data_IF_260418928317
#
_entry.id   IF_260418928317
#
_cell.length_a   1.000
_cell.length_b   1.000
_cell.length_c   1.000
_cell.angle_alpha   90.00
_cell.angle_beta   90.00
_cell.angle_gamma   90.00
#
_symmetry.space_group_name_H-M   'P 1'
#
loop_
_entity.id
_entity.type
_entity.pdbx_description
1 polymer ?
#
# COMPACT_ATOMS: atom_id res chain seq x y z
N UNK A 1 16.64 4.92 -6.72
CA UNK A 1 16.17 4.56 -7.99
C UNK A 1 14.75 6.06 -7.45
N UNK A 2 15.06 7.00 -8.57
CA UNK A 2 14.09 8.38 -8.42
C UNK A 2 12.68 7.92 -9.21
N UNK A 3 11.81 7.33 -8.47
CA UNK A 3 10.58 7.38 -8.92
C UNK A 3 9.81 7.31 -8.10
N UNK A 4 8.05 7.12 -8.69
CA UNK A 4 6.68 7.46 -8.08
C UNK A 4 6.16 6.32 -7.47
N UNK A 5 6.38 6.20 -6.02
CA UNK A 5 5.82 4.67 -4.59
C UNK A 5 4.48 5.00 -4.43
N UNK A 6 3.93 3.56 -4.28
CA UNK A 6 2.26 3.40 -3.60
C UNK A 6 3.42 1.90 -2.72
N UNK A 7 2.94 2.94 -1.16
CA UNK A 7 3.64 1.92 -0.20
C UNK A 7 2.75 1.00 0.28
N UNK A 8 2.83 -0.45 0.60
CA UNK A 8 1.61 -1.15 0.91
C UNK A 8 1.98 -1.21 2.32
N UNK A 9 0.63 -1.58 3.37
CA UNK A 9 1.12 -1.25 5.00
C UNK A 9 2.02 -1.94 5.73
N UNK A 10 2.50 -3.31 4.84
CA UNK A 10 3.88 -3.36 5.62
C UNK A 10 5.43 -2.77 5.25
N UNK A 11 5.33 -1.74 4.52
CA UNK A 11 6.17 -1.13 4.48
C UNK A 11 5.90 0.38 5.53
N UNK A 12 4.49 0.91 5.48
CA UNK A 12 4.09 1.90 6.38
C UNK A 12 4.96 1.57 8.05
N UNK A 13 4.18 0.31 8.38
CA UNK A 13 4.56 -0.41 9.26
C UNK A 13 6.20 -0.56 9.66
N UNK A 14 7.09 -0.83 8.81
CA UNK A 14 8.56 -0.95 8.87
C UNK A 14 8.82 0.53 9.11
N UNK A 15 8.62 1.25 8.10
CA UNK A 15 8.89 3.43 8.31
C UNK A 15 8.38 3.28 10.06
N UNK A 16 7.56 3.05 10.43
CA UNK A 16 7.13 3.20 11.67
C UNK A 16 7.94 2.77 12.87
N UNK A 17 8.28 1.49 12.25
CA UNK A 17 9.54 0.66 13.36
C UNK A 17 11.08 1.60 13.31
N UNK A 18 11.20 2.34 12.76
CA UNK A 18 12.70 3.48 11.84
C UNK A 18 13.27 2.34 11.47
N UNK A 19 12.54 1.69 10.60
CA UNK A 19 13.57 0.51 9.45
C UNK A 19 14.92 1.92 8.10
N UNK A 20 16.02 2.19 9.05
CA UNK A 20 16.63 3.22 7.99
C UNK A 20 16.75 2.49 6.57
N UNK A 21 16.53 1.42 5.61
CA UNK A 21 16.45 1.20 4.56
C UNK A 21 15.46 1.56 3.85
N UNK A 22 14.32 1.75 4.62
CA UNK A 22 12.96 2.30 4.03
C UNK A 22 12.97 3.55 4.33
N UNK A 23 13.59 4.18 5.03
CA UNK A 23 13.40 5.91 5.20
C UNK A 23 14.77 6.39 4.25
N UNK A 24 15.71 5.42 3.88
CA UNK A 24 16.76 5.92 2.82
C UNK A 24 16.59 5.71 1.71
N UNK A 25 15.09 4.95 1.19
CA UNK A 25 14.49 4.66 0.02
C UNK A 25 13.73 5.92 -0.38
N UNK A 26 12.71 6.04 0.66
CA UNK A 26 11.50 7.19 0.52
C UNK A 26 12.33 8.37 0.56
N UNK A 27 13.78 8.50 1.14
CA UNK A 27 14.23 10.07 1.22
C UNK A 27 14.63 10.38 -0.31
N UNK A 28 14.90 9.19 -0.83
CA UNK A 28 15.88 9.19 -2.76
C UNK A 28 14.78 8.83 -3.27
N UNK A 29 13.16 8.64 -2.92
CA UNK A 29 11.91 8.89 -4.05
C UNK A 29 11.98 10.04 -4.61
N UNK A 30 11.13 10.13 -6.05
CA UNK A 30 10.83 11.50 -6.85
C UNK A 30 9.31 11.67 -5.93
N UNK A 31 8.59 10.90 -5.51
CA UNK A 31 7.13 11.34 -4.80
C UNK A 31 6.79 9.24 -4.46
N UNK A 32 6.22 9.34 -3.17
CA UNK A 32 5.60 8.64 -2.15
C UNK A 32 4.16 9.07 -2.02
N UNK A 33 3.49 7.85 -2.43
CA UNK A 33 1.63 7.84 -1.90
C UNK A 33 1.45 6.68 -1.11
N UNK A 34 0.36 6.86 -0.39
CA UNK A 34 -0.69 5.84 0.45
C UNK A 34 -1.89 5.63 -0.08
N UNK A 35 -2.23 4.00 -0.14
CA UNK A 35 -4.18 4.69 -0.35
C UNK A 35 -4.42 4.63 1.09
N UNK A 36 -5.64 4.67 1.15
CA UNK A 36 -6.55 4.99 2.52
C UNK A 36 -7.21 3.90 2.61
N UNK A 37 -7.06 2.34 2.22
CA UNK A 37 -7.04 1.44 2.49
C UNK A 37 -6.01 0.71 3.52
N UNK A 38 -4.40 1.07 2.97
CA UNK A 38 -3.42 0.66 4.15
C UNK A 38 -3.51 1.48 5.38
N UNK A 39 -4.44 3.26 4.96
CA UNK A 39 -4.71 3.88 6.59
C UNK A 39 -6.13 3.07 7.31
N UNK A 40 -6.72 2.17 6.61
CA UNK A 40 -7.66 1.66 7.18
C UNK A 40 -7.12 0.60 7.94
N UNK A 41 -5.76 -0.22 7.34
CA UNK A 41 -5.50 -1.47 8.13
C UNK A 41 -4.71 -1.09 9.30
N UNK A 42 -4.01 -0.06 9.24
CA UNK A 42 -3.34 0.99 10.04
C UNK A 42 -4.45 1.01 11.47
N UNK A 43 -5.57 1.66 11.45
CA UNK A 43 -6.00 2.07 12.15
C UNK A 43 -6.79 0.13 13.25
N UNK A 44 -7.18 -0.31 12.20
CA UNK A 44 -7.69 -1.27 12.66
C UNK A 44 -6.31 -2.25 13.49
N UNK A 45 -5.00 -2.37 12.85
CA UNK A 45 -4.09 -2.52 13.81
C UNK A 45 -3.65 -1.56 15.19
N UNK A 46 -3.69 -0.71 15.07
CA UNK A 46 -3.87 0.12 16.39
C UNK A 46 -5.20 0.06 17.29
N UNK A 47 -6.30 0.08 16.80
CA UNK A 47 -7.04 -0.31 17.54
C UNK A 47 -7.34 -1.58 18.73
N UNK A 48 -6.65 -2.48 18.11
CA UNK A 48 -6.46 -3.80 18.24
C UNK A 48 -4.83 -3.62 18.73
N UNK A 49 -4.57 -3.02 19.08
CA UNK A 49 -3.11 -2.99 20.21
C UNK A 49 -3.23 -2.91 21.54
N UNK A 50 -2.12 -3.39 22.28
CA UNK A 50 -2.53 -2.42 24.01
C UNK A 50 -2.01 -0.86 23.96
N UNK A 51 -1.79 -0.27 22.91
CA UNK A 51 -1.34 1.27 22.93
C UNK A 51 -2.14 2.02 21.74
N UNK A 52 -3.46 2.05 21.81
CA UNK A 52 -4.32 2.58 20.72
C UNK A 52 -4.59 4.17 20.68
N UNK A 53 -4.43 4.84 21.95
CA UNK A 53 -4.53 5.98 21.55
C UNK A 53 -2.82 6.94 21.27
N UNK A 54 -1.93 6.37 21.56
CA UNK A 54 -0.56 6.95 20.82
C UNK A 54 -0.76 6.17 19.51
N UNK A 55 -0.64 5.22 19.17
CA UNK A 55 -0.81 4.52 18.05
C UNK A 55 -2.16 5.14 17.04
N UNK A 56 -3.18 5.71 17.40
CA UNK A 56 -3.88 6.12 16.21
C UNK A 56 -3.61 7.57 16.36
N UNK A 57 -2.81 8.24 17.01
CA UNK A 57 -2.15 9.92 16.92
C UNK A 57 -1.07 9.74 15.80
N UNK A 58 -0.37 8.56 16.26
CA UNK A 58 0.91 8.68 15.01
C UNK A 58 0.29 8.45 13.46
N UNK A 59 -0.97 7.41 13.50
CA UNK A 59 -1.78 7.25 12.27
C UNK A 59 -1.86 8.39 11.74
N UNK A 60 -2.63 9.77 12.58
CA UNK A 60 -3.09 10.76 12.41
C UNK A 60 -2.26 11.59 11.59
N UNK A 61 -0.74 12.03 12.15
CA UNK A 61 -0.04 12.40 11.85
C UNK A 61 0.60 12.19 10.56
N UNK A 62 0.49 10.55 10.06
CA UNK A 62 1.41 10.18 8.85
C UNK A 62 0.59 10.34 7.78
N UNK A 63 -1.12 10.09 7.88
CA UNK A 63 -1.95 11.01 7.41
C UNK A 63 -1.85 11.85 6.80
N UNK A 64 -1.95 12.96 7.21
CA UNK A 64 -1.99 14.16 7.39
C UNK A 64 -0.55 14.63 6.26
N UNK A 65 0.75 14.13 7.07
CA UNK A 65 1.91 14.30 6.09
C UNK A 65 2.44 13.72 4.59
N UNK A 66 1.13 12.97 4.60
CA UNK A 66 1.37 11.87 3.31
C UNK A 66 0.68 12.30 2.32
N UNK A 67 0.99 11.70 0.77
CA UNK A 67 -0.14 11.90 -0.33
C UNK A 67 -1.01 10.53 0.03
N UNK A 68 -2.44 11.03 0.82
CA UNK A 68 -2.79 9.73 0.26
C UNK A 68 -3.87 9.48 -0.58
N UNK A 69 -4.39 8.62 -1.75
CA UNK A 69 -4.82 8.18 -2.35
C UNK A 69 -6.15 7.78 -2.13
N UNK A 70 -7.13 7.82 -2.74
CA UNK A 70 -8.61 7.45 -2.35
C UNK A 70 -9.27 6.32 -3.88
N UNK A 71 -9.82 5.30 -3.41
CA UNK A 71 -11.01 4.72 -4.15
C UNK A 71 -11.89 5.28 -5.11
N UNK A 72 -11.72 5.49 -6.34
CA UNK A 72 -13.05 5.55 -6.92
C UNK A 72 -13.60 5.05 -8.26
N UNK A 73 -13.98 5.33 -9.24
CA UNK A 73 -14.97 4.36 -10.65
C UNK A 73 -13.83 3.48 -10.92
N UNK A 74 -12.90 4.91 -11.62
CA UNK A 74 -11.51 3.78 -12.02
C UNK A 74 -10.82 3.15 -11.37
N UNK A 75 -10.68 2.88 -10.05
CA UNK A 75 -9.94 2.06 -8.84
C UNK A 75 -11.17 0.91 -9.41
N UNK A 76 -12.26 1.07 -9.10
CA UNK A 76 -13.65 0.09 -8.68
C UNK A 76 -12.96 -0.74 -10.53
N UNK A 77 -12.61 -0.20 -11.53
CA UNK A 77 -12.62 -1.18 -12.57
C UNK A 77 -11.28 -1.91 -12.96
N UNK A 78 -10.41 -1.19 -12.12
CA UNK A 78 -9.24 -2.09 -12.36
C UNK A 78 -9.16 -3.81 -11.18
N UNK A 79 -9.94 -2.84 -10.07
CA UNK A 79 -10.38 -3.85 -9.03
C UNK A 79 -11.04 -5.50 -9.41
N UNK A 80 -11.97 -4.84 -9.93
CA UNK A 80 -13.05 -5.73 -10.55
C UNK A 80 -12.06 -6.68 -12.01
N UNK A 81 -11.01 -6.24 -12.75
CA UNK A 81 -10.28 -6.77 -13.66
C UNK A 81 -9.26 -7.61 -13.30
N UNK A 82 -8.64 -6.76 -12.17
CA UNK A 82 -7.72 -7.94 -11.60
C UNK A 82 -8.23 -8.81 -10.14
N UNK A 83 -9.39 -8.95 -9.66
CA UNK A 83 -9.46 -10.12 -8.75
C UNK A 83 -10.19 -10.86 -10.41
N UNK A 84 -10.85 -10.49 -11.15
CA UNK A 84 -11.08 -11.70 -12.26
C UNK A 84 -10.13 -12.65 -12.49
N UNK A 85 -9.43 -11.67 -13.12
CA UNK A 85 -7.87 -12.58 -13.34
C UNK A 85 -7.19 -13.84 -12.26
N UNK A 86 -7.31 -13.01 -10.97
CA UNK A 86 -6.77 -13.95 -9.98
C UNK A 86 -7.67 -14.88 -9.87
N UNK A 87 -8.88 -14.92 -10.00
CA UNK A 87 -9.42 -16.21 -9.79
C UNK A 87 -9.52 -16.94 -10.71
N UNK A 88 -8.98 -16.40 -12.25
CA UNK A 88 -9.18 -17.57 -13.33
C UNK A 88 -7.75 -18.25 -12.94
N UNK A 89 -6.81 -17.76 -12.68
CA UNK A 89 -5.62 -18.25 -12.48
C UNK A 89 -5.55 -18.93 -11.45
N UNK A 90 -7.03 -18.84 -10.11
CA UNK A 90 -6.55 -20.26 -8.97
C UNK A 90 -5.71 -19.52 -7.91
N UNK A 91 -5.23 -18.13 -8.33
CA UNK A 91 -4.80 -17.51 -7.13
C UNK A 91 -4.99 -16.35 -6.53
N UNK A 92 -5.96 -16.42 -6.07
CA UNK A 92 -6.52 -15.39 -5.03
C UNK A 92 -5.62 -14.71 -3.98
N UNK A 93 -5.33 -13.25 -3.78
CA UNK A 93 -4.76 -12.61 -3.05
C UNK A 93 -5.52 -11.72 -1.90
N UNK A 94 -5.49 -11.78 -0.46
CA UNK A 94 -6.37 -10.56 0.17
C UNK A 94 -6.91 -9.67 -0.76
N UNK A 95 -8.39 -9.64 -0.10
CA UNK A 95 -9.02 -8.39 -0.29
C UNK A 95 -8.37 -6.59 -0.47
N UNK A 96 -7.96 -6.24 0.49
CA UNK A 96 -7.16 -5.12 0.74
C UNK A 96 -6.23 -5.17 -0.69
N UNK A 97 -5.08 -6.63 -0.30
CA UNK A 97 -4.12 -6.36 -1.65
C UNK A 97 -4.64 -5.81 -3.03
N UNK A 98 -5.84 -6.68 -3.31
CA UNK A 98 -6.70 -6.08 -4.59
C UNK A 98 -7.10 -4.81 -4.52
N UNK A 99 -7.12 -3.71 -3.79
CA UNK A 99 -7.58 -2.83 -4.12
C UNK A 99 -6.35 -1.54 -3.96
N UNK A 100 -5.13 -2.07 -3.30
CA UNK A 100 -3.92 -1.33 -3.36
C UNK A 100 -3.41 -1.52 -4.54
N UNK A 101 -3.13 -3.04 -5.06
CA UNK A 101 -2.93 -2.91 -6.24
C UNK A 101 -3.50 -2.49 -7.14
N UNK A 102 -4.49 -2.39 -7.51
CA UNK A 102 -5.81 -1.03 -8.03
C UNK A 102 -5.76 -0.05 -8.46
N UNK A 103 -5.35 0.37 -7.06
CA UNK A 103 -4.90 1.85 -6.39
C UNK A 103 -3.11 1.84 -7.95
N UNK A 104 -2.41 0.97 -7.67
CA UNK A 104 -0.75 1.20 -8.06
C UNK A 104 -1.33 1.26 -10.01
N UNK A 105 -2.01 0.45 -10.19
CA UNK A 105 -2.22 0.16 -11.85
C UNK A 105 -2.92 1.41 -12.15
N UNK A 106 -3.86 1.93 -11.20
CA UNK A 106 -4.69 3.26 -11.90
C UNK A 106 -3.95 4.80 -12.22
N UNK A 107 -2.66 5.08 -11.14
CA UNK A 107 -1.95 5.59 -10.77
C UNK A 107 -0.27 5.56 -11.86
N UNK A 108 -0.68 4.51 -12.24
CA UNK A 108 0.78 3.98 -12.67
C UNK A 108 2.02 4.23 -11.78
N UNK A 109 1.68 3.62 -10.70
CA UNK A 109 2.71 3.42 -9.53
C UNK A 109 3.61 2.19 -9.76
N UNK A 110 4.84 1.89 -9.36
CA UNK A 110 5.19 0.96 -8.78
C UNK A 110 4.82 0.77 -7.03
N UNK A 111 4.12 -0.24 -6.75
CA UNK A 111 4.21 -0.77 -5.66
C UNK A 111 5.40 -1.12 -5.12
N UNK A 112 5.23 -0.89 -3.61
CA UNK A 112 6.58 -1.19 -2.72
C UNK A 112 5.61 -2.02 -1.45
N UNK A 113 6.31 -3.45 -1.80
CA UNK A 113 5.90 -4.54 -0.60
C UNK A 113 6.87 -4.96 -0.58
N UNK A 114 6.84 -5.94 0.51
CA UNK A 114 7.61 -7.30 0.94
C UNK A 114 6.34 -8.78 0.89
N UNK A 115 5.43 -8.57 0.58
CA UNK A 115 4.47 -9.67 0.26
C UNK A 115 4.47 -9.94 -1.32
N UNK A 116 5.28 -11.05 -1.34
CA UNK A 116 5.42 -11.72 -2.34
C UNK A 116 4.33 -12.16 -3.68
N UNK A 117 2.70 -12.41 -2.88
CA UNK A 117 1.57 -12.86 -3.84
C UNK A 117 2.06 -11.51 -5.01
N UNK A 118 1.71 -10.46 -4.51
CA UNK A 118 1.57 -9.44 -5.90
C UNK A 118 2.15 -9.48 -7.10
N UNK A 119 3.14 -10.27 -7.29
CA UNK A 119 3.64 -10.92 -8.55
C UNK A 119 2.69 -11.54 -8.78
N UNK A 120 1.45 -12.10 -8.49
CA UNK A 120 0.64 -12.21 -9.74
C UNK A 120 -0.63 -11.68 -10.30
N UNK A 121 -0.37 -9.90 -9.97
CA UNK A 121 -1.19 -9.65 -10.84
C UNK A 121 -0.40 -8.99 -11.91
N UNK A 122 -1.07 -9.17 -12.88
CA UNK A 122 -0.42 -8.68 -14.28
C UNK A 122 -0.52 -7.36 -14.79
N UNK A 123 1.16 -7.26 -14.76
CA UNK A 123 1.18 -5.61 -15.34
C UNK A 123 1.42 -4.85 -13.90
N UNK A 124 1.57 -5.34 -13.13
CA UNK A 124 2.04 -4.34 -11.68
C UNK A 124 3.46 -4.47 -11.58
N UNK A 125 3.87 -3.67 -11.36
CA UNK A 125 5.26 -3.07 -11.20
C UNK A 125 5.28 -3.16 -9.60
N UNK A 126 6.32 -3.96 -8.78
CA UNK A 126 6.45 -4.40 -7.52
C UNK A 126 8.01 -4.44 -7.38
N UNK A 127 8.61 -3.81 -6.11
CA UNK A 127 9.98 -3.90 -5.90
C UNK A 127 9.57 -3.89 -4.01
N UNK A 128 10.80 -4.77 -3.83
CA UNK A 128 11.04 -4.62 -2.23
C UNK A 128 11.93 -3.92 -1.85
N UNK A 129 11.81 -3.08 -0.79
CA UNK A 129 12.01 -2.47 0.49
C UNK A 129 12.76 -3.10 1.51
#
# INVERSE_FOLDING_TARGET
MNGRFLLDTNIVIALFAQDTLVQQHIAEAEAVFVASIVLGELYYGARKSARVAPNLARIDEFATSSAVLVCDTATGQQYGQIKNILRQKGRPIPENDIWIAAIAQEYQLTLVSRDEHFREVDGLSVIRW
#
